data_IF_704984967511
#
_entry.id   IF_704984967511
#
_cell.length_a   1.000
_cell.length_b   1.000
_cell.length_c   1.000
_cell.angle_alpha   90.00
_cell.angle_beta   90.00
_cell.angle_gamma   90.00
#
_symmetry.space_group_name_H-M   'P 1'
#
loop_
_entity.id
_entity.type
_entity.pdbx_description
1 polymer ?
#
# COMPACT_ATOMS: atom_id res chain seq x y z
N UNK A 1 -14.31 53.32 32.63
CA UNK A 1 -15.08 52.75 33.51
C UNK A 1 -16.23 53.47 33.48
N UNK A 2 -17.73 53.36 33.68
CA UNK A 2 -18.29 52.18 34.51
C UNK A 2 -19.34 50.84 33.63
N UNK A 3 -19.02 49.65 33.26
CA UNK A 3 -19.50 48.63 34.41
C UNK A 3 -21.10 49.00 34.52
N UNK A 4 -21.75 47.94 33.77
CA UNK A 4 -23.24 47.36 34.29
C UNK A 4 -23.32 45.94 33.94
N UNK A 5 -22.78 45.55 35.10
CA UNK A 5 -23.21 43.91 35.23
C UNK A 5 -25.31 43.79 34.81
N UNK A 6 -25.53 42.52 34.52
CA UNK A 6 -26.91 42.14 35.04
C UNK A 6 -26.99 41.06 34.61
N UNK A 7 -26.81 40.29 36.09
CA UNK A 7 -27.37 38.68 36.68
C UNK A 7 -28.64 38.22 36.70
N UNK A 8 -29.07 37.53 36.03
CA UNK A 8 -30.27 36.94 36.06
C UNK A 8 -30.19 35.48 35.91
N UNK A 9 -30.52 34.32 36.20
CA UNK A 9 -30.35 33.23 36.72
C UNK A 9 -31.66 32.47 35.89
N UNK A 10 -31.50 31.12 35.47
CA UNK A 10 -32.13 29.91 35.95
C UNK A 10 -33.75 29.76 34.87
N UNK A 11 -33.81 28.42 34.17
CA UNK A 11 -34.65 27.79 34.09
C UNK A 11 -35.37 26.87 32.61
N UNK A 12 -35.02 26.30 32.38
CA UNK A 12 -35.75 24.82 31.81
C UNK A 12 -35.78 24.85 29.97
N UNK A 13 -35.54 23.80 30.19
CA UNK A 13 -36.85 23.10 28.91
C UNK A 13 -36.43 22.36 27.50
N UNK A 14 -35.49 22.11 26.97
CA UNK A 14 -36.20 20.68 26.13
C UNK A 14 -36.54 21.08 24.98
N UNK A 15 -35.13 20.77 23.79
CA UNK A 15 -35.78 19.85 22.57
C UNK A 15 -34.92 19.81 21.37
N UNK A 16 -34.05 18.65 21.87
CA UNK A 16 -33.28 18.20 20.28
C UNK A 16 -33.53 17.07 19.83
N UNK A 17 -34.18 17.68 18.63
CA UNK A 17 -34.85 16.80 17.78
C UNK A 17 -34.48 15.46 17.31
N UNK A 18 -34.53 14.46 17.40
CA UNK A 18 -34.63 13.14 16.69
C UNK A 18 -34.62 13.29 15.18
N UNK A 19 -34.04 12.88 14.74
CA UNK A 19 -33.89 12.65 12.74
C UNK A 19 -32.59 11.66 12.23
N UNK A 20 -32.73 11.33 12.05
CA UNK A 20 -31.75 10.44 11.23
C UNK A 20 -30.80 8.87 12.01
N UNK A 21 -31.80 8.28 11.65
CA UNK A 21 -31.44 6.93 12.36
C UNK A 21 -30.48 6.62 12.11
N UNK A 22 -29.25 6.88 13.25
CA UNK A 22 -27.84 5.96 13.44
C UNK A 22 -27.89 4.50 13.94
N UNK A 23 -28.25 3.31 13.47
CA UNK A 23 -28.07 2.06 14.19
C UNK A 23 -26.92 2.14 15.32
N UNK A 24 -26.92 2.55 16.31
CA UNK A 24 -25.81 2.70 17.51
C UNK A 24 -26.04 1.47 17.80
N UNK A 25 -24.79 0.63 17.05
CA UNK A 25 -24.06 0.15 17.47
C UNK A 25 -23.64 -0.23 18.53
N UNK A 26 -24.32 -0.21 19.80
CA UNK A 26 -24.10 -0.35 21.73
C UNK A 26 -22.40 -1.43 21.71
N UNK A 27 -21.92 -0.75 21.60
CA UNK A 27 -20.21 -0.68 21.55
C UNK A 27 -19.79 -1.40 22.85
N UNK A 28 -19.81 -2.91 22.74
CA UNK A 28 -19.07 -3.40 23.91
C UNK A 28 -17.65 -3.30 23.10
N UNK A 29 -16.73 -2.39 23.90
CA UNK A 29 -14.96 -2.39 23.66
C UNK A 29 -14.84 -3.93 22.90
N UNK A 30 -15.16 -5.17 23.61
CA UNK A 30 -14.73 -6.22 22.95
C UNK A 30 -15.02 -7.20 21.91
N UNK A 31 -16.58 -6.58 21.70
CA UNK A 31 -16.93 -7.52 20.41
C UNK A 31 -16.46 -7.29 19.05
N UNK A 32 -16.43 -5.38 19.10
CA UNK A 32 -15.57 -5.31 17.65
C UNK A 32 -14.17 -5.53 17.44
N UNK A 33 -13.83 -5.01 18.29
CA UNK A 33 -12.05 -5.83 18.52
C UNK A 33 -11.65 -7.30 18.30
N UNK A 34 -12.39 -8.31 18.80
CA UNK A 34 -11.93 -10.04 18.50
C UNK A 34 -12.07 -10.10 17.22
N UNK A 35 -13.59 -9.83 16.91
CA UNK A 35 -13.95 -10.05 15.55
C UNK A 35 -13.43 -9.94 14.26
N UNK A 36 -12.61 -8.16 14.58
CA UNK A 36 -11.61 -7.22 13.61
C UNK A 36 -10.57 -7.83 13.83
N UNK A 37 -9.89 -8.61 14.97
CA UNK A 37 -8.45 -9.00 14.98
C UNK A 37 -8.71 -10.44 14.28
N UNK A 38 -10.32 -11.19 14.99
CA UNK A 38 -9.94 -12.48 13.96
C UNK A 38 -9.96 -12.42 11.88
N UNK A 39 -10.59 -11.07 11.75
CA UNK A 39 -10.91 -10.35 10.45
C UNK A 39 -9.27 -10.30 10.08
N UNK A 40 -8.27 -9.66 10.76
CA UNK A 40 -7.12 -9.47 10.29
C UNK A 40 -6.12 -10.61 10.43
N UNK A 41 -6.14 -11.31 11.05
CA UNK A 41 -5.59 -12.91 11.26
C UNK A 41 -5.77 -13.29 9.82
N UNK A 42 -7.33 -13.47 9.52
CA UNK A 42 -7.99 -14.09 8.07
C UNK A 42 -7.43 -13.33 7.28
N UNK A 43 -7.18 -11.79 7.13
CA UNK A 43 -6.12 -11.06 6.04
C UNK A 43 -5.16 -11.51 5.77
N UNK A 44 -4.56 -11.54 6.62
CA UNK A 44 -3.10 -11.96 6.88
C UNK A 44 -2.84 -13.51 5.94
N UNK A 45 -3.47 -14.24 6.21
CA UNK A 45 -3.76 -15.37 5.58
C UNK A 45 -3.83 -15.54 4.18
N UNK A 46 -4.89 -14.46 3.86
CA UNK A 46 -4.90 -14.07 2.61
C UNK A 46 -3.25 -13.89 1.81
N UNK A 47 -3.07 -12.74 2.24
CA UNK A 47 -1.81 -12.43 1.73
C UNK A 47 -1.06 -13.47 1.97
N UNK A 48 -0.77 -14.42 2.19
CA UNK A 48 0.37 -15.88 2.23
C UNK A 48 0.05 -16.57 1.21
N UNK A 49 -1.31 -16.49 0.53
CA UNK A 49 -2.28 -17.38 -0.79
C UNK A 49 -1.62 -16.71 -1.75
N UNK A 50 -1.04 -17.40 -2.62
CA UNK A 50 -0.17 -17.16 -4.02
C UNK A 50 -1.49 -15.85 -5.10
N UNK A 51 -2.95 -16.79 -5.11
CA UNK A 51 -3.76 -16.43 -6.23
C UNK A 51 -4.31 -14.76 -5.59
N UNK A 52 -4.78 -15.32 -4.25
CA UNK A 52 -4.79 -13.96 -3.04
C UNK A 52 -4.52 -12.26 -3.27
N UNK A 53 -3.46 -12.85 -2.99
CA UNK A 53 -1.64 -11.74 -3.18
C UNK A 53 -2.04 -11.21 -4.45
N UNK A 54 -2.07 -11.78 -5.51
CA UNK A 54 -1.81 -11.74 -6.79
C UNK A 54 -2.82 -10.59 -7.12
N UNK A 55 -4.14 -10.79 -6.60
CA UNK A 55 -5.54 -9.97 -6.59
C UNK A 55 -5.29 -8.92 -5.82
N UNK A 56 -4.55 -8.70 -4.21
CA UNK A 56 -4.62 -7.29 -3.69
C UNK A 56 -3.32 -6.83 -4.66
N UNK A 57 -2.21 -7.59 -5.05
CA UNK A 57 -1.51 -6.34 -5.61
C UNK A 57 -1.63 -5.86 -7.00
N UNK A 58 -2.34 -6.45 -7.47
CA UNK A 58 -3.19 -5.56 -8.64
C UNK A 58 -3.77 -4.86 -8.29
N UNK A 59 -4.66 -4.68 -7.12
CA UNK A 59 -5.57 -3.69 -6.55
C UNK A 59 -4.73 -2.62 -6.08
N UNK A 60 -3.92 -2.73 -5.62
CA UNK A 60 -2.55 -1.71 -4.83
C UNK A 60 -2.61 -0.68 -5.86
N UNK A 61 -2.30 -1.12 -6.89
CA UNK A 61 -1.84 0.07 -7.83
C UNK A 61 -2.93 1.21 -8.28
N UNK A 62 -4.36 0.33 -8.22
CA UNK A 62 -5.24 0.95 -8.83
C UNK A 62 -6.01 2.18 -7.78
N UNK A 63 -5.64 1.49 -6.30
CA UNK A 63 -6.31 2.02 -5.53
C UNK A 63 -5.07 3.36 -4.82
N UNK A 64 -3.62 3.17 -5.01
CA UNK A 64 -3.00 4.07 -4.66
C UNK A 64 -2.46 5.16 -6.00
N UNK A 65 -3.18 5.13 -7.49
CA UNK A 65 -2.78 6.12 -8.32
C UNK A 65 -4.27 6.73 -7.97
N UNK A 66 -3.54 8.14 -8.59
CA UNK A 66 -5.05 9.11 -8.99
C UNK A 66 -6.03 8.81 -9.90
N UNK A 67 -7.13 9.14 -10.13
CA UNK A 67 -7.96 8.27 -10.95
C UNK A 67 -7.88 9.15 -12.55
N UNK A 68 -7.24 10.43 -12.58
CA UNK A 68 -6.96 10.85 -13.93
C UNK A 68 -5.33 10.43 -14.29
N UNK A 69 -4.86 9.79 -13.64
CA UNK A 69 -3.21 9.35 -14.09
C UNK A 69 -2.97 7.75 -14.46
N UNK A 70 -2.41 7.34 -15.07
CA UNK A 70 -1.86 5.75 -15.98
C UNK A 70 -0.64 5.37 -14.92
N UNK A 71 -0.04 5.88 -14.35
CA UNK A 71 0.80 5.42 -13.13
C UNK A 71 1.21 5.84 -12.01
N UNK A 72 1.67 5.42 -11.44
CA UNK A 72 1.63 5.95 -10.13
C UNK A 72 2.88 6.56 -10.03
N UNK A 73 3.12 7.79 -9.04
CA UNK A 73 4.65 8.58 -9.08
C UNK A 73 5.44 7.20 -8.07
N UNK A 74 6.79 7.29 -8.55
CA UNK A 74 7.85 6.78 -8.12
C UNK A 74 8.11 6.57 -6.34
N UNK A 75 7.89 7.86 -5.35
CA UNK A 75 7.77 7.55 -4.41
C UNK A 75 6.39 6.62 -3.64
N UNK A 76 5.57 6.92 -4.35
CA UNK A 76 4.35 6.34 -3.96
C UNK A 76 4.47 4.85 -4.49
N UNK A 77 4.72 4.70 -5.52
CA UNK A 77 5.19 3.27 -6.06
C UNK A 77 6.42 2.61 -4.77
N UNK A 78 7.38 3.03 -5.02
CA UNK A 78 8.26 2.61 -3.76
C UNK A 78 8.05 2.17 -2.60
N UNK A 79 6.92 2.85 -1.56
CA UNK A 79 6.18 2.49 -0.60
C UNK A 79 5.49 1.61 -0.48
N UNK A 80 4.64 1.44 -1.51
CA UNK A 80 3.57 0.74 -2.03
C UNK A 80 4.45 -0.75 -2.12
N UNK A 81 5.47 -1.07 -2.53
CA UNK A 81 6.55 -1.91 -2.51
C UNK A 81 7.16 -2.56 -1.54
N UNK A 82 7.36 -1.32 -1.14
CA UNK A 82 7.86 -1.78 0.39
C UNK A 82 6.86 -2.51 1.36
N UNK A 83 5.49 -1.72 1.29
CA UNK A 83 4.51 -2.78 1.79
C UNK A 83 4.12 -4.03 1.90
N UNK A 84 4.16 -4.20 0.62
CA UNK A 84 3.63 -5.82 -0.21
C UNK A 84 4.75 -6.74 -0.39
N UNK A 85 5.83 -6.23 -1.12
CA UNK A 85 6.82 -7.44 -1.28
C UNK A 85 8.50 -7.04 -0.44
N UNK A 86 8.20 -6.28 0.74
CA UNK A 86 9.95 -6.25 1.44
C UNK A 86 10.15 -7.14 2.12
N UNK A 87 8.88 -7.88 2.86
CA UNK A 87 9.62 -9.07 3.63
C UNK A 87 9.44 -10.38 2.75
N UNK A 88 9.01 -10.25 1.54
CA UNK A 88 9.03 -11.89 1.08
C UNK A 88 9.91 -12.06 -0.40
N UNK A 89 10.36 -10.80 -1.05
CA UNK A 89 10.76 -10.59 -2.14
C UNK A 89 12.42 -10.42 -1.44
N UNK A 90 13.09 -11.28 -1.83
CA UNK A 90 14.84 -11.31 -1.12
C UNK A 90 15.52 -10.08 -1.75
N UNK A 91 15.20 -9.92 -2.93
CA UNK A 91 16.28 -8.87 -3.49
C UNK A 91 15.18 -7.37 -3.52
N UNK A 92 14.43 -7.18 -2.75
CA UNK A 92 13.38 -6.27 -2.64
C UNK A 92 14.32 -4.63 -2.49
N UNK A 93 14.90 -4.67 -1.31
CA UNK A 93 16.35 -4.14 -0.35
C UNK A 93 17.05 -3.61 -1.74
N UNK A 94 17.42 -4.37 -2.68
CA UNK A 94 18.46 -3.96 -3.65
C UNK A 94 17.65 -3.21 -4.90
N UNK A 95 16.33 -3.61 -5.26
CA UNK A 95 15.53 -3.12 -6.24
C UNK A 95 15.36 -1.54 -5.35
N UNK A 96 14.79 -1.50 -4.60
CA UNK A 96 14.67 -0.14 -3.99
C UNK A 96 15.35 1.05 -3.99
N UNK A 97 16.61 0.55 -3.59
CA UNK A 97 17.91 1.49 -3.76
C UNK A 97 18.38 1.50 -5.37
N UNK A 98 18.05 0.28 -6.13
CA UNK A 98 17.87 0.84 -7.43
C UNK A 98 16.92 1.90 -7.81
N UNK A 99 15.47 1.92 -7.54
CA UNK A 99 14.67 2.82 -8.05
C UNK A 99 15.15 4.36 -7.43
N UNK A 100 15.32 4.42 -6.81
CA UNK A 100 16.40 5.34 -5.76
C UNK A 100 17.28 6.07 -6.31
N UNK A 101 18.03 5.52 -7.03
CA UNK A 101 19.54 6.01 -8.06
C UNK A 101 18.79 6.04 -9.57
N UNK A 102 17.28 5.36 -9.91
CA UNK A 102 17.34 5.65 -11.56
C UNK A 102 16.78 6.55 -12.09
N UNK A 103 16.67 6.54 -13.12
CA UNK A 103 16.01 7.74 -13.84
C UNK A 103 14.24 8.10 -13.60
N UNK A 104 13.75 6.87 -13.01
CA UNK A 104 12.81 6.28 -13.42
C UNK A 104 11.48 7.38 -12.06
N UNK A 105 10.67 8.16 -12.70
CA UNK A 105 10.23 9.23 -12.00
C UNK A 105 8.33 8.66 -11.92
N UNK A 106 8.11 7.70 -12.58
CA UNK A 106 6.59 6.66 -12.46
C UNK A 106 7.21 5.57 -12.57
N UNK A 107 6.05 4.61 -12.29
CA UNK A 107 5.79 3.44 -12.60
C UNK A 107 4.52 2.98 -13.11
N UNK A 108 4.07 2.52 -14.28
CA UNK A 108 3.36 2.04 -15.31
C UNK A 108 2.52 0.85 -15.04
N UNK A 109 1.44 0.49 -15.45
CA UNK A 109 0.69 -0.77 -14.62
C UNK A 109 1.12 -1.96 -15.36
N UNK A 110 1.74 -1.96 -16.35
CA UNK A 110 2.24 -2.93 -16.47
C UNK A 110 4.06 -3.54 -15.83
N UNK A 111 4.72 -2.35 -15.33
CA UNK A 111 6.05 -2.60 -14.59
C UNK A 111 5.48 -2.90 -13.63
N UNK A 112 4.63 -2.30 -12.86
CA UNK A 112 3.97 -2.76 -11.48
C UNK A 112 3.54 -4.44 -11.60
N UNK A 113 3.02 -4.64 -12.57
CA UNK A 113 2.81 -6.45 -13.42
C UNK A 113 4.15 -7.00 -13.05
N UNK A 114 4.78 -6.90 -13.92
CA UNK A 114 6.09 -7.45 -14.07
C UNK A 114 7.31 -7.33 -12.78
N UNK A 115 6.99 -6.22 -12.06
CA UNK A 115 7.82 -6.14 -10.97
C UNK A 115 7.58 -7.99 -10.34
N UNK A 116 6.12 -7.97 -9.70
CA UNK A 116 5.38 -9.19 -9.30
C UNK A 116 6.05 -9.95 -9.79
N UNK A 117 6.02 -10.14 -10.95
CA UNK A 117 5.91 -11.62 -11.86
C UNK A 117 7.64 -12.48 -11.61
N UNK A 118 8.56 -11.01 -11.83
CA UNK A 118 10.23 -11.39 -11.56
C UNK A 118 10.36 -11.55 -10.03
N UNK A 119 9.49 -10.98 -9.29
CA UNK A 119 10.17 -11.13 -7.67
C UNK A 119 9.31 -12.67 -7.22
N UNK A 120 8.74 -13.46 -8.68
CA UNK A 120 8.34 -14.45 -8.12
C UNK A 120 8.64 -15.98 -9.19
N UNK A 121 9.15 -15.55 -10.09
CA UNK A 121 10.03 -16.07 -11.22
C UNK A 121 11.53 -16.04 -11.23
N UNK A 122 12.24 -15.01 -10.94
CA UNK A 122 13.46 -14.61 -10.98
C UNK A 122 14.33 -15.32 -9.79
N UNK A 123 14.90 -15.81 -9.63
CA UNK A 123 15.92 -16.21 -8.39
C UNK A 123 16.69 -15.10 -8.08
N UNK A 124 16.64 -15.08 -6.57
CA UNK A 124 17.92 -14.13 -6.02
C UNK A 124 19.23 -13.95 -6.02
N UNK A 125 19.75 -14.82 -7.11
CA UNK A 125 21.11 -14.85 -7.57
C UNK A 125 20.96 -14.69 -9.08
N UNK A 126 19.88 -13.97 -9.95
CA UNK A 126 19.74 -13.72 -11.19
C UNK A 126 20.08 -14.67 -12.01
N UNK A 127 20.36 -16.14 -11.93
CA UNK A 127 21.28 -17.19 -12.48
C UNK A 127 20.00 -17.19 -13.71
N UNK A 128 18.51 -17.29 -13.43
CA UNK A 128 17.87 -17.82 -14.15
C UNK A 128 17.07 -16.72 -15.27
N UNK A 129 17.36 -15.52 -14.71
CA UNK A 129 17.44 -14.12 -15.96
C UNK A 129 17.47 -14.44 -17.49
N UNK A 130 16.70 -14.26 -18.22
CA UNK A 130 16.62 -14.32 -19.48
C UNK A 130 16.65 -12.92 -20.06
N UNK A 131 17.73 -12.61 -20.98
CA UNK A 131 17.84 -10.77 -21.56
C UNK A 131 17.38 -10.86 -22.68
N UNK A 132 16.90 -12.04 -23.33
CA UNK A 132 15.94 -11.82 -24.51
C UNK A 132 14.22 -11.77 -24.23
N UNK A 133 14.31 -11.91 -22.72
CA UNK A 133 12.79 -12.14 -22.51
C UNK A 133 11.92 -11.12 -22.90
N UNK A 134 10.50 -11.39 -21.93
CA UNK A 134 9.82 -9.72 -22.63
C UNK A 134 9.88 -8.76 -21.64
N UNK A 135 10.86 -8.56 -20.47
CA UNK A 135 10.43 -7.74 -19.30
C UNK A 135 10.29 -6.59 -19.84
N UNK A 136 10.13 -5.42 -18.67
CA UNK A 136 10.47 -4.47 -19.24
C UNK A 136 11.44 -3.91 -19.16
N UNK A 137 12.54 -2.85 -19.83
CA UNK A 137 13.49 -2.26 -19.57
C UNK A 137 13.53 -1.78 -18.55
N UNK A 138 12.75 -1.52 -17.41
CA UNK A 138 13.03 -1.61 -15.89
C UNK A 138 13.57 -2.02 -15.39
N UNK A 139 13.30 -3.49 -15.92
CA UNK A 139 13.81 -4.49 -15.06
C UNK A 139 15.23 -4.91 -15.53
N UNK A 140 15.42 -4.97 -16.75
CA UNK A 140 16.76 -5.18 -16.99
C UNK A 140 17.90 -4.02 -16.65
N UNK A 141 17.39 -3.10 -16.92
CA UNK A 141 18.19 -2.10 -16.58
C UNK A 141 18.45 -1.95 -14.97
N UNK A 142 17.49 -2.53 -13.96
CA UNK A 142 18.06 -3.13 -12.88
C UNK A 142 19.07 -4.46 -12.80
N UNK A 143 18.68 -5.32 -13.30
CA UNK A 143 19.43 -6.63 -13.24
C UNK A 143 20.81 -6.44 -14.05
N UNK A 144 21.29 -5.60 -14.62
CA UNK A 144 22.17 -4.97 -15.21
C UNK A 144 23.16 -4.16 -13.82
N UNK A 145 22.10 -3.32 -13.74
CA UNK A 145 22.81 -2.40 -12.87
C UNK A 145 23.09 -3.19 -11.33
N UNK A 146 22.84 -4.39 -11.15
CA UNK A 146 22.99 -5.24 -9.88
C UNK A 146 24.43 -6.21 -10.32
N UNK A 147 24.56 -6.14 -11.61
CA UNK A 147 25.47 -7.58 -11.98
C UNK A 147 26.77 -6.43 -11.75
N UNK A 148 26.59 -5.47 -12.18
CA UNK A 148 27.64 -4.67 -12.45
C UNK A 148 28.63 -3.62 -10.68
N UNK A 149 27.50 -4.17 -9.59
CA UNK A 149 27.71 -3.86 -8.37
C UNK A 149 28.16 -5.31 -7.50
N UNK A 150 27.99 -6.64 -8.12
CA UNK A 150 28.51 -7.58 -7.96
C UNK A 150 29.82 -8.32 -8.11
N UNK A 151 30.09 -7.53 -9.38
CA UNK A 151 31.51 -7.76 -9.92
C UNK A 151 32.57 -6.72 -9.25
N UNK A 152 32.43 -5.69 -9.12
CA UNK A 152 33.10 -4.52 -7.78
C UNK A 152 33.60 -4.97 -6.87
#
# INVERSE_FOLDING_TARGET
MPVKKKRKSSGVAAAVAEDGGLKKCKISRCDCTEKLQNKFDFLRSQLNDISSFKNIYRYAFDFARDKDQRSLDIDTAKSMLALLLGRTWPLFSVFYQYLEQSKYRVMNKDQWYNVLEFSRTVHADLSNYDEDGAWPVLLDEFVEWQKVRQTS
#
